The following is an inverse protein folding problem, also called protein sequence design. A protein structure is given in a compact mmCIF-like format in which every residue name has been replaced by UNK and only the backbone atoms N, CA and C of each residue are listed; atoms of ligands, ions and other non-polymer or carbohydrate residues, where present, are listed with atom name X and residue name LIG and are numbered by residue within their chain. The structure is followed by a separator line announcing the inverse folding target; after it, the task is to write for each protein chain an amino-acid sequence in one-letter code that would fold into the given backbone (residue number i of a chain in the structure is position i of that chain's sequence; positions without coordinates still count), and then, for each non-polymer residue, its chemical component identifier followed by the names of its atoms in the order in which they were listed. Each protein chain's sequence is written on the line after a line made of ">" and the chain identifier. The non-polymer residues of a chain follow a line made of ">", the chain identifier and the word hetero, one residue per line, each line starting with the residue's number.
data_IF_358649681551
#
_entry.id   IF_358649681551
#
_cell.length_a   1.000
_cell.length_b   1.000
_cell.length_c   1.000
_cell.angle_alpha   90.00
_cell.angle_beta   90.00
_cell.angle_gamma   90.00
#
_symmetry.space_group_name_H-M   'P 1'
#
loop_
_entity.id
_entity.type
_entity.pdbx_description
1 polymer ?
#
# COMPACT_ATOMS: atom_id res chain seq x y z
N UNK A 1 -12.84 7.72 3.88
CA UNK A 1 -13.90 6.37 4.13
C UNK A 1 -14.19 6.07 2.73
N UNK A 2 -13.75 4.90 2.31
CA UNK A 2 -14.13 4.20 1.12
C UNK A 2 -15.53 3.78 0.84
N UNK A 3 -16.11 3.62 -0.30
CA UNK A 3 -17.41 3.06 -0.25
C UNK A 3 -17.37 1.35 -0.39
N UNK A 4 -17.61 1.21 0.77
CA UNK A 4 -17.58 -0.89 0.62
C UNK A 4 -18.79 -1.36 0.68
N UNK A 5 -19.25 -1.98 -0.50
CA UNK A 5 -20.06 -3.00 -0.49
C UNK A 5 -19.94 -4.26 -0.07
N UNK A 6 -20.16 -4.37 1.05
CA UNK A 6 -20.26 -6.24 1.94
C UNK A 6 -19.43 -7.25 1.11
N UNK A 7 -19.61 -7.52 0.06
CA UNK A 7 -19.30 -8.52 -0.72
C UNK A 7 -18.07 -8.27 -1.49
N UNK A 8 -17.70 -7.04 -1.43
CA UNK A 8 -15.84 -6.45 -1.79
C UNK A 8 -15.32 -6.40 -0.42
N UNK A 9 -15.87 -5.97 0.51
CA UNK A 9 -15.02 -5.88 1.63
C UNK A 9 -14.18 -7.48 1.97
N UNK A 10 -13.22 -6.01 2.56
CA UNK A 10 -11.75 -7.22 3.11
C UNK A 10 -11.74 -6.99 5.14
N UNK A 11 -12.13 -7.82 5.33
CA UNK A 11 -12.13 -7.17 6.99
C UNK A 11 -10.81 -7.91 7.51
N UNK A 12 -10.35 -8.96 7.26
CA UNK A 12 -9.16 -9.53 8.18
C UNK A 12 -8.01 -8.50 8.28
N UNK A 13 -7.90 -8.39 9.06
CA UNK A 13 -6.70 -7.82 9.39
C UNK A 13 -5.08 -8.37 8.80
N UNK A 14 -5.05 -9.60 9.11
CA UNK A 14 -3.64 -10.09 8.90
C UNK A 14 -3.80 -9.84 6.97
N UNK A 15 -4.59 -9.92 6.52
CA UNK A 15 -4.81 -9.94 4.89
C UNK A 15 -4.35 -8.40 4.25
N UNK A 16 -4.61 -7.87 5.26
CA UNK A 16 -5.01 -6.19 4.93
C UNK A 16 -3.78 -5.77 5.05
N UNK A 17 -2.51 -6.09 6.61
CA UNK A 17 -1.43 -5.98 6.30
C UNK A 17 -0.60 -6.74 5.73
N UNK A 18 -0.57 -7.93 4.99
CA UNK A 18 0.12 -8.65 4.46
C UNK A 18 -0.18 -7.74 2.90
N UNK A 19 -1.08 -7.19 2.83
CA UNK A 19 -1.21 -6.35 1.77
C UNK A 19 -0.50 -5.56 1.35
N UNK A 20 -0.61 -4.62 1.89
CA UNK A 20 0.20 -3.10 3.03
C UNK A 20 1.93 -3.65 2.60
N UNK A 21 1.83 -4.58 3.05
CA UNK A 21 3.16 -5.42 3.28
C UNK A 21 3.91 -6.02 1.38
N UNK A 22 2.84 -6.33 1.03
CA UNK A 22 3.16 -6.62 -0.25
C UNK A 22 3.60 -5.49 -1.89
N UNK A 23 2.59 -4.61 -1.51
CA UNK A 23 2.37 -3.26 -2.00
C UNK A 23 2.67 -2.09 -1.02
N UNK A 24 4.01 -2.14 -0.75
CA UNK A 24 4.45 -1.72 0.49
C UNK A 24 4.78 0.35 -0.32
N UNK A 25 4.58 0.62 -1.59
CA UNK A 25 5.02 2.01 -1.94
C UNK A 25 3.21 2.46 -1.91
N UNK A 26 3.01 3.35 -1.40
CA UNK A 26 1.57 3.81 -0.83
C UNK A 26 1.79 4.98 -1.45
N UNK A 27 0.07 5.78 -1.68
CA UNK A 27 0.02 7.12 -1.43
C UNK A 27 -0.07 7.93 0.23
N UNK A 28 0.31 8.70 0.69
CA UNK A 28 0.43 9.18 1.89
C UNK A 28 -0.86 10.53 0.98
N UNK A 29 -1.43 10.94 2.02
CA UNK A 29 -2.52 11.92 2.05
C UNK A 29 -2.62 12.64 2.75
N UNK A 30 -2.33 13.97 3.32
CA UNK A 30 -3.12 14.60 4.22
C UNK A 30 -3.91 15.80 3.88
N UNK A 31 -4.52 16.74 5.35
CA UNK A 31 -5.01 17.81 4.69
C UNK A 31 -4.53 19.17 5.12
N UNK A 32 -3.94 20.36 4.85
CA UNK A 32 -3.08 21.41 4.84
C UNK A 32 -4.55 22.24 4.86
N UNK A 33 -3.88 23.97 5.72
CA UNK A 33 -4.95 24.86 5.57
C UNK A 33 -5.32 25.14 3.72
N UNK A 34 -3.96 24.66 2.71
CA UNK A 34 -4.15 25.15 1.50
C UNK A 34 -5.13 23.93 0.70
N UNK A 35 -5.40 22.98 1.42
CA UNK A 35 -6.18 21.68 0.67
C UNK A 35 -5.21 20.41 0.86
N UNK A 36 -6.09 19.36 -0.01
CA UNK A 36 -5.45 18.18 0.14
C UNK A 36 -4.03 18.01 -0.42
N UNK A 37 -3.14 17.56 0.22
CA UNK A 37 -1.79 17.26 0.07
C UNK A 37 -1.80 15.90 -0.37
N UNK A 38 -0.77 15.42 -0.92
CA UNK A 38 -0.21 14.03 -1.24
C UNK A 38 0.80 13.52 -2.09
N UNK A 39 1.47 12.43 -1.21
CA UNK A 39 3.09 12.30 -1.52
C UNK A 39 3.12 10.65 -1.77
N UNK A 40 4.17 10.27 -3.15
CA UNK A 40 4.11 8.77 -2.94
C UNK A 40 5.67 8.69 -2.29
N UNK A 41 5.33 7.61 -1.22
CA UNK A 41 6.14 6.95 -0.68
C UNK A 41 6.29 5.40 0.02
N UNK A 42 7.61 5.10 0.26
CA UNK A 42 7.69 3.47 0.78
C UNK A 42 7.26 3.67 2.04
N UNK A 43 6.54 2.31 2.81
CA UNK A 43 6.47 2.17 4.12
C UNK A 43 6.76 1.27 4.51
N UNK A 44 7.27 1.10 6.09
CA UNK A 44 7.57 -0.19 6.36
C UNK A 44 6.69 -0.33 7.60
N UNK A 45 6.03 -1.53 7.98
CA UNK A 45 5.14 -2.27 9.18
C UNK A 45 6.37 -2.15 10.45
N UNK A 46 5.01 -1.69 11.08
CA UNK A 46 5.79 -1.77 12.31
C UNK A 46 4.86 -2.65 13.14
N UNK A 47 4.76 -3.67 14.36
CA UNK A 47 4.37 -3.73 15.59
C UNK A 47 4.58 -3.30 16.63
N UNK A 48 4.05 -2.35 17.52
CA UNK A 48 4.01 -2.25 18.94
C UNK A 48 3.03 -2.72 20.16
N UNK A 49 3.57 -4.16 20.27
CA UNK A 49 2.42 -5.29 21.07
C UNK A 49 1.12 -5.31 19.49
N UNK A 50 -0.26 -4.57 20.27
CA UNK A 50 -1.21 -4.58 19.17
C UNK A 50 -0.90 -3.63 18.37
N UNK A 51 -0.25 -2.58 18.33
CA UNK A 51 -0.66 -1.25 17.37
C UNK A 51 0.13 -1.39 16.63
N UNK A 52 -0.36 -1.10 15.40
CA UNK A 52 0.22 -1.31 14.07
C UNK A 52 0.68 0.35 13.48
N UNK A 53 1.88 0.03 12.66
CA UNK A 53 2.61 1.49 12.81
C UNK A 53 3.09 1.27 11.07
N UNK A 54 2.73 2.74 10.82
CA UNK A 54 3.61 2.23 9.14
C UNK A 54 4.29 3.63 9.28
N UNK A 55 5.70 3.18 9.01
CA UNK A 55 7.06 4.01 9.25
C UNK A 55 7.11 4.45 7.62
N UNK A 56 7.65 5.77 7.44
CA UNK A 56 8.39 6.35 6.51
C UNK A 56 9.06 7.46 6.23
N UNK A 57 9.21 8.52 5.38
CA UNK A 57 9.97 9.57 5.57
C UNK A 57 9.91 10.37 4.17
N UNK A 58 9.73 11.47 4.39
CA UNK A 58 9.70 12.83 3.35
C UNK A 58 10.78 13.34 2.92
N UNK A 59 11.37 14.23 1.79
CA UNK A 59 12.27 15.29 1.85
C UNK A 59 11.95 16.12 2.61
N UNK A 60 12.95 16.89 3.18
CA UNK A 60 12.32 17.97 4.67
C UNK A 60 12.21 19.41 3.64
N UNK A 61 12.16 19.70 2.36
CA UNK A 61 11.67 20.98 2.11
C UNK A 61 10.48 20.24 1.00
N UNK A 62 9.64 18.68 1.05
CA UNK A 62 8.04 18.79 1.16
C UNK A 62 7.12 19.71 2.08
N UNK A 63 6.52 20.54 0.69
CA UNK A 63 5.23 21.47 1.80
C UNK A 63 4.62 20.66 2.84
N UNK A 64 4.55 19.04 2.55
CA UNK A 64 3.52 18.54 3.47
C UNK A 64 4.00 18.10 4.89
N UNK A 65 5.70 18.35 4.66
CA UNK A 65 6.04 17.91 6.54
C UNK A 65 5.82 19.02 6.85
N UNK A 66 5.47 20.40 7.17
CA UNK A 66 4.84 21.24 7.81
C UNK A 66 3.35 20.74 7.95
N UNK A 67 2.57 19.98 7.75
CA UNK A 67 1.82 20.09 7.92
C UNK A 67 1.36 18.43 9.00
N UNK A 68 2.33 17.79 8.61
CA UNK A 68 2.52 16.14 9.37
C UNK A 68 3.13 16.76 10.35
N UNK A 69 4.05 17.54 10.54
CA UNK A 69 4.59 18.04 11.93
C UNK A 69 3.55 18.73 13.24
N UNK A 70 2.66 19.16 12.54
CA UNK A 70 1.53 19.82 13.69
C UNK A 70 0.81 18.27 14.04
N UNK A 71 0.58 17.49 13.44
CA UNK A 71 -0.13 15.62 13.38
C UNK A 71 -1.34 15.56 13.08
N UNK A 72 -1.67 15.20 13.53
CA UNK A 72 -3.27 14.70 13.26
C UNK A 72 -3.69 13.48 12.26
N UNK A 73 -4.65 13.65 12.17
CA UNK A 73 -5.14 12.12 11.35
C UNK A 73 -4.63 12.41 9.53
N UNK A 74 -4.21 11.38 9.10
CA UNK A 74 -3.82 10.76 7.52
C UNK A 74 -4.05 9.62 7.41
N UNK A 75 -4.40 10.05 5.97
CA UNK A 75 -4.34 8.44 4.70
C UNK A 75 -3.55 8.36 4.23
N UNK A 76 -2.91 6.83 4.20
CA UNK A 76 -1.99 5.95 3.59
C UNK A 76 -3.22 5.06 3.04
N UNK A 77 -2.56 5.15 0.98
CA UNK A 77 -3.76 4.05 0.40
C UNK A 77 -2.41 3.42 -0.34
N UNK A 78 -3.04 2.43 -0.62
CA UNK A 78 -2.21 0.95 -1.06
C UNK A 78 -2.77 0.15 -2.36
N UNK A 79 -2.91 1.01 -3.30
CA UNK A 79 -3.82 0.17 -4.58
C UNK A 79 -2.97 0.01 -5.70
N UNK A 80 -3.02 -1.70 -5.25
CA UNK A 80 -2.35 -2.53 -6.66
C UNK A 80 -2.63 -4.25 -6.18
N UNK A 81 -3.22 -4.98 -6.73
CA UNK A 81 -2.78 -4.80 -8.61
C UNK A 81 -4.56 -4.93 -8.89
N UNK A 82 -4.73 -4.35 -10.17
CA UNK A 82 -5.89 -3.85 -10.77
C UNK A 82 -5.97 -4.26 -12.39
N UNK A 83 -6.99 -4.82 -12.57
CA UNK A 83 -7.11 -5.41 -14.30
C UNK A 83 -8.89 -4.57 -14.63
N UNK A 84 -8.98 -4.55 -15.29
CA UNK A 84 -10.02 -4.40 -16.53
C UNK A 84 -10.69 -5.66 -16.91
N UNK A 85 -11.68 -5.83 -17.00
CA UNK A 85 -12.86 -7.27 -17.00
C UNK A 85 -14.00 -6.88 -18.14
N UNK A 86 -13.93 -7.64 -19.15
CA UNK A 86 -14.41 -7.67 -20.34
C UNK A 86 -15.79 -8.07 -19.98
N UNK A 87 -17.07 -7.37 -20.53
CA UNK A 87 -18.05 -8.39 -20.52
C UNK A 87 -18.46 -9.34 -21.45
N UNK A 88 -17.21 -9.83 -22.33
CA UNK A 88 -17.08 -10.78 -23.47
C UNK A 88 -16.58 -12.22 -22.75
N UNK A 89 -16.17 -11.57 -21.58
CA UNK A 89 -15.79 -12.89 -20.81
C UNK A 89 -16.82 -13.88 -20.34
N UNK A 90 -17.58 -13.24 -19.86
CA UNK A 90 -18.89 -13.76 -19.24
C UNK A 90 -19.70 -15.08 -19.94
N UNK A 91 -20.44 -15.86 -19.62
CA UNK A 91 -21.11 -16.86 -19.94
C UNK A 91 -22.48 -16.61 -20.77
N UNK A 92 -22.66 -15.16 -20.57
CA UNK A 92 -24.07 -14.44 -21.02
C UNK A 92 -24.79 -13.64 -20.30
N UNK A 93 -25.96 -12.94 -21.52
CA UNK A 93 -26.90 -12.21 -20.83
C UNK A 93 -26.27 -10.49 -20.77
N UNK A 94 -27.16 -9.40 -20.70
CA UNK A 94 -26.46 -8.16 -21.12
C UNK A 94 -25.61 -7.68 -19.38
N UNK A 95 -24.35 -7.49 -19.91
CA UNK A 95 -23.65 -7.06 -18.95
C UNK A 95 -22.29 -5.88 -19.28
N UNK A 96 -22.01 -5.06 -18.51
CA UNK A 96 -21.12 -4.07 -18.67
C UNK A 96 -19.55 -4.27 -18.45
N UNK A 97 -18.55 -3.49 -18.94
CA UNK A 97 -17.16 -3.68 -18.49
C UNK A 97 -16.89 -3.16 -16.65
N UNK A 98 -15.91 -3.42 -16.56
CA UNK A 98 -15.41 -3.10 -14.72
C UNK A 98 -13.97 -3.14 -14.49
N UNK A 99 -13.93 -2.69 -13.31
CA UNK A 99 -12.51 -3.44 -12.95
C UNK A 99 -12.37 -4.17 -11.52
N UNK A 100 -11.22 -5.02 -11.48
CA UNK A 100 -11.37 -5.52 -10.57
C UNK A 100 -9.96 -5.28 -9.89
N UNK A 101 -9.63 -5.12 -8.73
CA UNK A 101 -8.82 -4.39 -7.85
C UNK A 101 -8.82 -4.79 -6.32
N UNK A 102 -7.86 -4.82 -6.24
CA UNK A 102 -7.46 -4.91 -4.18
C UNK A 102 -6.89 -3.16 -3.48
N UNK A 103 -7.65 -2.97 -2.96
CA UNK A 103 -6.90 -1.97 -2.30
C UNK A 103 -7.23 -1.97 -0.58
N UNK A 104 -6.11 -1.19 -0.51
CA UNK A 104 -6.52 -0.97 1.35
C UNK A 104 -5.82 0.55 1.43
N UNK A 105 -6.91 0.88 2.76
CA UNK A 105 -6.77 2.50 3.00
C UNK A 105 -6.15 1.98 4.24
N UNK A 106 -5.06 2.67 4.91
CA UNK A 106 -4.31 2.73 6.61
C UNK A 106 -4.94 4.13 7.08
N UNK A 107 -5.93 4.50 7.55
CA UNK A 107 -6.21 5.79 8.28
C UNK A 107 -5.03 5.74 9.87
N UNK A 108 -4.66 7.04 10.37
CA UNK A 108 -3.94 7.03 11.39
C UNK A 108 -3.40 8.53 12.04
N UNK A 109 -2.71 8.59 12.82
CA UNK A 109 -2.38 9.89 13.32
C UNK A 109 -0.61 9.36 12.97
N UNK A 110 -0.87 10.94 12.71
CA UNK A 110 0.91 11.07 12.35
C UNK A 110 1.98 11.68 13.51
N UNK A 111 2.90 10.83 13.31
CA UNK A 111 4.09 12.08 14.50
C UNK A 111 4.86 11.69 13.17
N UNK A 112 5.54 13.26 13.57
CA UNK A 112 6.81 13.81 12.16
C UNK A 112 7.99 12.71 13.73
N UNK A 113 9.25 13.05 12.94
CA UNK A 113 10.30 12.41 13.80
C UNK A 113 11.57 12.86 12.93
N UNK A 114 12.56 13.09 13.82
CA UNK A 114 13.81 14.46 13.27
C UNK A 114 14.99 13.65 14.14
N UNK A 115 14.76 12.67 15.01
CA UNK A 115 16.17 11.92 15.34
C UNK A 115 17.08 11.05 14.25
N UNK A 116 17.91 11.47 14.25
CA UNK A 116 18.86 10.90 13.76
C UNK A 116 19.52 9.35 14.10
N UNK A 117 19.34 8.58 14.63
CA UNK A 117 19.50 7.48 15.04
C UNK A 117 18.13 6.44 14.17
N UNK A 118 17.01 7.43 14.70
CA UNK A 118 15.55 6.46 14.52
C UNK A 118 15.32 6.64 12.74
N UNK A 119 15.89 7.33 12.22
CA UNK A 119 15.96 7.86 10.71
C UNK A 119 17.26 6.84 9.86
N UNK A 120 18.28 6.42 10.61
CA UNK A 120 19.36 5.49 10.38
C UNK A 120 18.96 4.31 10.65
N UNK A 121 17.92 4.14 11.64
CA UNK A 121 17.12 2.01 11.43
C UNK A 121 16.12 2.06 10.79
N UNK A 122 15.50 3.04 10.46
CA UNK A 122 14.27 3.20 9.43
C UNK A 122 15.12 3.10 8.02
N UNK A 123 16.23 3.93 7.60
CA UNK A 123 16.86 3.85 6.27
C UNK A 123 17.38 2.29 6.09
N UNK A 124 17.86 1.71 6.93
CA UNK A 124 18.76 0.45 7.03
C UNK A 124 17.53 -0.45 6.26
N UNK A 125 16.81 -0.50 7.38
CA UNK A 125 15.22 -1.91 7.25
C UNK A 125 14.57 -1.83 5.72
N UNK A 126 15.01 -0.46 5.19
CA UNK A 126 14.45 0.26 3.48
C UNK A 126 15.27 -0.81 3.12
N UNK A 127 16.37 -0.47 3.06
CA UNK A 127 17.53 -0.92 2.48
C UNK A 127 17.68 -2.99 2.48
N UNK A 128 17.89 -2.95 3.17
CA UNK A 128 17.73 -4.81 3.88
C UNK A 128 16.34 -5.20 3.29
N UNK A 129 15.48 -5.01 3.28
CA UNK A 129 14.32 -5.20 2.67
C UNK A 129 14.25 -5.15 1.20
N UNK A 130 14.29 -4.18 1.09
CA UNK A 130 14.62 -3.80 -0.93
C UNK A 130 16.32 -4.72 -1.58
N UNK A 131 16.77 -4.60 -0.49
CA UNK A 131 18.04 -5.57 -1.71
C UNK A 131 18.21 -6.94 -1.11
N UNK A 132 17.29 -7.28 -0.31
CA UNK A 132 17.17 -8.40 0.11
C UNK A 132 17.36 -9.80 -0.75
N UNK A 133 17.14 -9.52 -2.48
CA UNK A 133 17.06 -10.12 -3.50
C UNK A 133 17.91 -10.15 -4.13
N UNK A 134 19.24 -9.02 -3.86
CA UNK A 134 20.12 -8.46 -4.60
C UNK A 134 21.39 -9.56 -4.40
N UNK A 135 22.54 -9.80 -5.14
CA UNK A 135 23.67 -10.76 -5.52
C UNK A 135 24.01 -10.39 -4.82
N UNK A 136 24.68 -8.72 -5.13
CA UNK A 136 25.47 -7.85 -4.39
C UNK A 136 24.76 -6.83 -3.90
N UNK A 137 24.35 -6.91 -2.05
CA UNK A 137 23.47 -6.00 -2.01
C UNK A 137 23.92 -4.49 -2.01
N UNK A 138 23.10 -3.57 -1.89
CA UNK A 138 23.99 -2.49 -1.41
C UNK A 138 23.76 -2.18 0.08
N UNK A 139 24.88 -2.20 0.79
CA UNK A 139 24.64 -1.35 2.20
C UNK A 139 24.97 0.03 2.55
N UNK A 140 23.98 0.36 3.33
CA UNK A 140 24.06 1.79 3.88
C UNK A 140 25.63 2.06 4.84
N UNK A 141 25.63 1.24 5.20
CA UNK A 141 27.28 1.21 6.78
C UNK A 141 28.43 1.07 5.65
N UNK A 142 28.49 0.92 4.19
CA UNK A 142 29.52 0.94 3.56
C UNK A 142 29.86 2.61 2.67
N UNK A 143 29.06 3.60 3.32
CA UNK A 143 29.23 5.31 2.98
C UNK A 143 29.84 5.80 4.30
N UNK A 144 30.31 6.80 3.40
CA UNK A 144 30.95 7.87 4.90
C UNK A 144 30.33 7.91 5.41
N UNK A 145 30.34 8.21 6.90
CA UNK A 145 29.73 8.42 8.13
C UNK A 145 29.47 10.18 7.75
N UNK A 146 30.14 10.93 7.32
CA UNK A 146 29.65 12.37 7.04
C UNK A 146 28.80 12.88 5.91
N UNK A 147 28.77 11.60 5.09
CA UNK A 147 28.21 11.65 3.95
C UNK A 147 26.71 11.56 4.05
N UNK A 148 26.26 10.23 5.00
CA UNK A 148 25.24 9.67 5.63
C UNK A 148 24.47 10.80 6.53
N UNK A 149 25.33 11.57 7.23
CA UNK A 149 24.58 12.18 8.36
C UNK A 149 24.15 13.68 7.54
N UNK A 150 24.67 14.46 6.53
CA UNK A 150 24.27 14.90 5.70
C UNK A 150 23.01 14.58 4.87
N UNK A 151 23.12 13.58 4.45
CA UNK A 151 21.66 12.67 3.98
C UNK A 151 20.40 12.94 4.64
N UNK A 152 20.71 12.52 6.29
CA UNK A 152 19.80 12.36 7.02
C UNK A 152 19.32 13.60 7.21
N UNK A 153 19.71 14.75 7.23
CA UNK A 153 19.22 15.91 7.56
C UNK A 153 18.50 16.26 6.20
N UNK A 154 18.20 16.14 5.63
CA UNK A 154 17.83 16.22 3.88
C UNK A 154 16.15 15.57 4.17
N UNK A 155 15.91 14.73 5.63
CA UNK A 155 14.43 14.09 5.30
C UNK A 155 13.92 14.37 6.93
N UNK A 156 12.12 13.82 6.87
CA UNK A 156 11.74 13.92 8.01
C UNK A 156 11.03 12.38 7.73
N UNK A 157 11.33 11.80 9.14
CA UNK A 157 10.31 10.47 9.20
C UNK A 157 9.12 10.46 9.55
N UNK A 158 8.17 9.44 9.39
CA UNK A 158 6.93 9.87 9.94
C UNK A 158 6.84 8.34 10.55
N UNK A 159 6.32 8.20 11.77
CA UNK A 159 5.27 7.16 11.81
C UNK A 159 3.87 7.48 12.76
N UNK A 160 3.06 6.74 11.54
CA UNK A 160 1.46 6.72 11.87
C UNK A 160 1.36 5.38 12.78
N UNK A 161 0.56 5.68 13.62
CA UNK A 161 -0.49 5.04 14.36
C UNK A 161 -1.50 4.99 13.77
N UNK A 162 -1.60 3.84 13.42
CA UNK A 162 -3.03 3.00 12.36
C UNK A 162 -3.97 2.42 13.45
N UNK A 163 -5.36 3.69 13.39
CA UNK A 163 -6.49 3.43 13.82
C UNK A 163 -7.26 3.19 13.18
N UNK A 164 -7.20 2.81 12.41
CA UNK A 164 -8.26 1.76 11.22
C UNK A 164 -7.83 1.22 9.81
N UNK A 165 -7.78 0.42 9.78
CA UNK A 165 -8.21 -0.86 7.99
C UNK A 165 -9.28 -0.39 6.91
N UNK A 166 -9.25 -0.13 6.01
CA UNK A 166 -10.37 -0.86 5.13
C UNK A 166 -9.60 -0.94 4.32
N UNK A 167 -10.47 -2.58 3.56
CA UNK A 167 -9.89 -3.01 2.33
C UNK A 167 -11.02 -3.46 1.69
N UNK A 168 -10.42 -3.16 0.27
CA UNK A 168 -11.79 -2.99 -1.03
C UNK A 168 -11.32 -4.39 -1.95
N UNK A 169 -11.43 -5.33 -1.49
CA UNK A 169 -11.33 -6.10 -2.90
C UNK A 169 -12.44 -6.55 -3.40
N UNK A 170 -12.26 -6.03 -4.64
CA UNK A 170 -13.41 -6.45 -5.77
C UNK A 170 -12.63 -6.98 -7.15
N UNK A 171 -13.61 -8.32 -6.38
CA UNK A 171 -12.75 -9.60 -7.61
C UNK A 171 -13.80 -10.54 -8.31
N UNK A 172 -14.84 -9.59 -8.75
CA UNK A 172 -15.98 -10.31 -9.30
C UNK A 172 -17.00 -11.36 -8.40
N UNK A 173 -16.72 -10.97 -6.79
CA UNK A 173 -17.37 -11.87 -6.34
C UNK A 173 -18.91 -11.74 -6.11
N UNK A 174 -19.51 -10.78 -6.86
CA UNK A 174 -21.23 -10.43 -6.73
C UNK A 174 -21.67 -10.74 -8.51
N UNK A 175 -20.76 -11.46 -9.43
CA UNK A 175 -21.57 -12.70 -10.79
C UNK A 175 -21.38 -14.04 -10.06
N UNK A 176 -22.09 -14.56 -10.98
CA UNK A 176 -22.44 -15.87 -11.02
C UNK A 176 -20.84 -16.63 -11.21
N UNK A 177 -21.28 -17.91 -10.59
CA UNK A 177 -20.07 -19.30 -10.30
C UNK A 177 -19.59 -19.01 -11.71
N UNK A 178 -20.46 -19.08 -12.90
CA UNK A 178 -19.58 -19.63 -13.57
C UNK A 178 -19.06 -18.46 -14.96
N UNK A 179 -19.10 -17.34 -14.34
CA UNK A 179 -18.26 -16.36 -14.85
C UNK A 179 -16.99 -16.48 -14.35
N UNK A 180 -16.63 -16.12 -13.00
CA UNK A 180 -15.66 -16.29 -12.48
C UNK A 180 -14.59 -17.34 -12.89
N UNK A 181 -14.51 -18.18 -13.51
CA UNK A 181 -13.58 -19.35 -13.68
C UNK A 181 -12.83 -18.86 -15.02
N UNK A 182 -14.19 -17.98 -15.76
CA UNK A 182 -13.74 -17.34 -16.95
C UNK A 182 -13.18 -16.30 -17.15
N UNK A 183 -13.28 -15.03 -16.32
CA UNK A 183 -12.36 -14.41 -16.15
C UNK A 183 -11.16 -14.44 -15.78
N UNK A 184 -11.11 -15.38 -14.96
CA UNK A 184 -9.69 -15.96 -13.97
C UNK A 184 -8.64 -16.44 -15.47
N UNK A 185 -9.25 -17.11 -16.54
CA UNK A 185 -8.39 -17.61 -17.29
C UNK A 185 -8.40 -16.66 -18.62
N UNK A 186 -9.71 -15.39 -18.25
CA UNK A 186 -9.03 -14.75 -19.62
C UNK A 186 -7.76 -13.45 -18.83
N UNK A 187 -8.02 -13.71 -18.06
CA UNK A 187 -6.74 -12.23 -16.89
C UNK A 187 -5.35 -13.17 -16.75
N UNK A 188 -5.19 -14.56 -16.91
CA UNK A 188 -4.27 -15.59 -17.47
C UNK A 188 -3.49 -15.32 -18.14
N UNK A 189 -4.72 -15.36 -19.42
CA UNK A 189 -4.17 -15.01 -21.28
C UNK A 189 -3.58 -13.96 -21.00
N UNK A 190 -3.90 -13.05 -20.34
CA UNK A 190 -3.54 -11.68 -20.66
C UNK A 190 -2.22 -11.36 -20.72
N UNK A 191 -1.65 -12.35 -19.44
CA UNK A 191 -0.61 -12.51 -18.58
C UNK A 191 0.45 -11.18 -18.38
N UNK A 192 -0.35 -10.49 -18.45
CA UNK A 192 0.21 -9.15 -17.25
C UNK A 192 0.21 -9.32 -15.99
N UNK A 193 1.32 -8.19 -15.30
CA UNK A 193 1.71 -9.08 -14.03
C UNK A 193 0.46 -8.04 -13.11
N UNK A 194 -0.48 -7.23 -13.39
CA UNK A 194 -1.51 -7.00 -12.47
C UNK A 194 -2.67 -7.92 -12.45
N UNK A 195 -2.90 -8.39 -14.33
CA UNK A 195 -3.80 -9.53 -14.55
C UNK A 195 -3.73 -10.78 -13.87
N UNK A 196 -2.45 -11.11 -14.19
CA UNK A 196 -1.48 -12.60 -13.38
C UNK A 196 -2.16 -12.23 -11.52
N UNK A 197 -1.65 -11.17 -11.06
CA UNK A 197 -2.20 -10.77 -9.73
C UNK A 197 -3.36 -10.90 -9.16
N UNK A 198 -3.94 -10.07 -10.15
CA UNK A 198 -5.80 -10.63 -9.99
C UNK A 198 -6.66 -11.62 -10.00
N UNK A 199 -5.84 -12.57 -11.14
CA UNK A 199 -6.19 -14.07 -11.08
C UNK A 199 -5.94 -14.84 -9.76
N UNK A 200 -4.73 -14.87 -9.45
CA UNK A 200 -4.36 -15.52 -8.09
C UNK A 200 -5.34 -14.71 -6.71
N UNK A 201 -5.51 -13.82 -6.81
CA UNK A 201 -6.55 -13.20 -5.67
C UNK A 201 -7.72 -13.48 -6.05
N UNK A 202 -8.18 -13.86 -6.84
CA UNK A 202 -9.86 -14.53 -7.06
C UNK A 202 -9.65 -15.56 -6.92
N UNK A 203 -8.87 -16.57 -7.21
CA UNK A 203 -8.75 -18.00 -6.89
C UNK A 203 -8.45 -18.25 -5.23
N UNK A 204 -7.41 -17.30 -4.45
CA UNK A 204 -7.70 -17.58 -3.14
C UNK A 204 -9.24 -17.10 -2.04
N UNK A 205 -9.77 -16.27 -3.44
CA UNK A 205 -11.08 -16.14 -2.66
C UNK A 205 -12.70 -16.77 -3.11
N UNK A 206 -11.98 -17.71 -3.77
CA UNK A 206 -13.11 -18.79 -4.26
C UNK A 206 -14.79 -18.57 -2.97
N UNK A 207 -16.02 -18.06 -3.37
CA UNK A 207 -16.81 -18.81 -2.43
C UNK A 207 -17.05 -19.57 -1.98
N UNK A 208 -16.82 -20.55 -0.72
CA UNK A 208 -17.02 -21.36 -0.01
C UNK A 208 -18.58 -22.26 -0.80
#
# INVERSE_FOLDING_TARGET
>A
MVYLPPHFTEARRAILVAHIARHDFGLLMSHSAAGLVASHIPFLIEHHGEELHLLGHLARPNPQVEDLRRGGEVLAIFSCPHAYVSPSWYAGGPSVPTWNYADVHAYGTVRAVEDGDWLRRLLRRFSDRHEAGNPAPWRMQDLPEAYLEGMLKGIVGLDIAVTRLEGKFKLSQNRPAVDRPRVIAALERRGDDNAVSIAALMREREPT
#
